data_IF_066128960271
#
_entry.id   IF_066128960271
#
_cell.length_a   1.000
_cell.length_b   1.000
_cell.length_c   1.000
_cell.angle_alpha   90.00
_cell.angle_beta   90.00
_cell.angle_gamma   90.00
#
_symmetry.space_group_name_H-M   'P 1'
#
loop_
_entity.id
_entity.type
_entity.pdbx_description
1 polymer ?
#
# COMPACT_ATOMS: atom_id res chain seq x y z
N UNK A 1 -5.25 -13.37 -18.22
CA UNK A 1 -5.79 -12.75 -16.82
C UNK A 1 -5.76 -14.20 -16.11
N UNK A 2 -4.53 -13.73 -15.38
CA UNK A 2 -4.93 -14.67 -13.75
C UNK A 2 -5.58 -14.25 -12.82
N UNK A 3 -6.37 -15.20 -12.37
CA UNK A 3 -7.37 -14.86 -11.69
C UNK A 3 -6.60 -14.41 -10.17
N UNK A 4 -7.09 -13.30 -9.63
CA UNK A 4 -6.25 -13.24 -8.18
C UNK A 4 -6.65 -14.36 -7.46
N UNK A 5 -5.52 -14.70 -5.90
CA UNK A 5 -6.21 -15.53 -5.14
C UNK A 5 -7.30 -15.05 -4.10
N UNK A 6 -7.69 -13.66 -4.49
CA UNK A 6 -8.81 -13.09 -3.39
C UNK A 6 -10.42 -13.44 -4.50
N UNK A 7 -9.91 -13.93 -5.72
CA UNK A 7 -11.21 -14.24 -6.50
C UNK A 7 -11.43 -15.36 -6.31
N UNK A 8 -10.77 -16.40 -6.28
CA UNK A 8 -10.34 -17.97 -6.20
C UNK A 8 -11.18 -18.17 -4.83
N UNK A 9 -10.66 -17.23 -3.72
CA UNK A 9 -11.66 -17.76 -1.98
C UNK A 9 -12.49 -16.92 -2.07
N UNK A 10 -12.98 -15.85 -2.58
CA UNK A 10 -14.30 -15.36 -2.25
C UNK A 10 -15.56 -16.49 -2.97
N UNK A 11 -14.65 -17.28 -4.19
CA UNK A 11 -15.57 -18.64 -4.80
C UNK A 11 -15.81 -19.77 -3.76
N UNK A 12 -14.52 -20.74 -3.06
CA UNK A 12 -14.68 -21.29 -2.64
C UNK A 12 -15.32 -20.67 -1.57
N UNK A 13 -15.17 -19.94 -0.30
CA UNK A 13 -15.86 -18.80 0.61
C UNK A 13 -17.84 -18.88 0.43
N UNK A 14 -18.27 -18.69 -1.09
CA UNK A 14 -19.81 -18.76 -1.33
C UNK A 14 -20.26 -20.21 -1.32
N UNK A 15 -18.78 -21.43 -2.01
CA UNK A 15 -19.53 -22.75 -2.64
C UNK A 15 -19.57 -23.23 -0.83
N UNK A 16 -18.74 -23.09 -0.02
CA UNK A 16 -18.65 -23.51 1.61
C UNK A 16 -19.70 -23.15 2.02
N UNK A 17 -20.17 -21.63 1.82
CA UNK A 17 -21.64 -21.08 2.61
C UNK A 17 -22.72 -21.95 2.71
N UNK A 18 -22.77 -22.27 1.38
CA UNK A 18 -23.81 -22.54 0.36
C UNK A 18 -24.02 -24.01 0.78
N UNK A 19 -22.85 -24.74 0.73
CA UNK A 19 -22.92 -26.28 1.16
C UNK A 19 -23.43 -26.42 2.25
N UNK A 20 -22.67 -25.81 3.85
CA UNK A 20 -22.83 -26.19 4.77
C UNK A 20 -24.74 -25.71 5.33
N UNK A 21 -24.73 -24.46 4.53
CA UNK A 21 -26.25 -24.02 4.99
C UNK A 21 -27.45 -25.28 4.12
N UNK A 22 -27.06 -25.78 3.05
CA UNK A 22 -27.88 -26.62 2.70
C UNK A 22 -27.51 -27.88 3.57
N UNK A 23 -26.24 -28.42 4.15
CA UNK A 23 -26.46 -29.51 4.30
C UNK A 23 -27.32 -29.47 6.23
N UNK A 24 -27.26 -28.17 6.32
CA UNK A 24 -28.38 -27.47 7.91
C UNK A 24 -29.46 -27.45 7.79
N UNK A 25 -29.79 -27.57 6.18
CA UNK A 25 -31.36 -27.57 5.81
C UNK A 25 -31.69 -25.83 6.21
N UNK A 26 -31.11 -25.21 5.85
CA UNK A 26 -31.68 -23.75 6.57
C UNK A 26 -32.27 -23.17 5.17
N UNK A 27 -33.38 -22.39 5.58
CA UNK A 27 -34.59 -21.90 4.58
C UNK A 27 -34.20 -21.03 3.51
N UNK A 28 -32.96 -20.58 3.63
CA UNK A 28 -32.52 -19.45 2.52
C UNK A 28 -31.07 -19.83 2.25
N UNK A 29 -30.33 -20.60 1.94
CA UNK A 29 -28.97 -20.93 1.89
C UNK A 29 -28.10 -19.55 0.88
N UNK A 30 -29.03 -19.07 0.07
CA UNK A 30 -28.22 -17.78 -0.71
C UNK A 30 -27.85 -16.67 0.03
N UNK A 31 -28.77 -16.40 1.16
CA UNK A 31 -28.25 -15.53 2.53
C UNK A 31 -26.69 -16.19 2.89
N UNK A 32 -26.51 -16.91 3.12
CA UNK A 32 -24.78 -17.59 3.52
C UNK A 32 -23.65 -17.19 2.75
N UNK A 33 -23.98 -17.69 1.68
CA UNK A 33 -23.48 -17.12 0.04
C UNK A 33 -23.41 -15.53 0.29
N UNK A 34 -23.97 -14.52 0.11
CA UNK A 34 -24.47 -13.21 -0.12
C UNK A 34 -23.23 -13.22 1.80
N UNK A 35 -23.73 -13.06 2.18
CA UNK A 35 -22.91 -13.09 4.29
C UNK A 35 -21.51 -13.50 3.37
N UNK A 36 -21.20 -14.55 2.77
CA UNK A 36 -19.82 -14.72 3.02
C UNK A 36 -19.05 -13.63 1.90
N UNK A 37 -19.88 -13.31 1.04
CA UNK A 37 -19.35 -12.26 -0.19
C UNK A 37 -18.87 -10.85 0.88
N UNK A 38 -19.60 -10.72 1.89
CA UNK A 38 -19.67 -9.16 2.31
C UNK A 38 -18.49 -9.81 3.16
N UNK A 39 -17.98 -10.69 4.03
CA UNK A 39 -17.22 -10.87 5.00
C UNK A 39 -15.74 -11.22 4.50
N UNK A 40 -15.80 -11.63 3.21
CA UNK A 40 -14.24 -11.70 2.99
C UNK A 40 -12.98 -10.75 3.18
N UNK A 41 -12.34 -10.84 3.47
CA UNK A 41 -11.35 -9.77 3.88
C UNK A 41 -9.93 -10.11 3.20
N UNK A 42 -9.00 -9.07 2.72
CA UNK A 42 -7.87 -8.82 2.19
C UNK A 42 -6.55 -9.82 2.69
N UNK A 43 -6.75 -9.62 3.96
CA UNK A 43 -6.00 -10.69 5.28
C UNK A 43 -6.13 -11.27 6.11
N UNK A 44 -5.93 -11.97 6.32
CA UNK A 44 -6.06 -12.64 8.07
C UNK A 44 -6.43 -11.72 9.03
N UNK A 45 -5.63 -10.97 9.36
CA UNK A 45 -5.51 -10.04 10.32
C UNK A 45 -7.02 -9.03 10.16
N UNK A 46 -6.87 -8.56 8.67
CA UNK A 46 -8.83 -7.82 8.94
C UNK A 46 -9.82 -8.84 8.96
N UNK A 47 -9.76 -10.17 8.72
CA UNK A 47 -10.60 -11.05 8.66
C UNK A 47 -11.03 -11.65 10.28
N UNK A 48 -10.07 -11.58 11.19
CA UNK A 48 -10.14 -11.64 12.28
C UNK A 48 -11.28 -10.44 12.93
N UNK A 49 -10.51 -9.04 13.07
CA UNK A 49 -11.58 -7.93 13.17
C UNK A 49 -12.53 -7.80 12.47
N UNK A 50 -12.58 -8.10 11.42
CA UNK A 50 -14.02 -7.97 10.48
C UNK A 50 -15.06 -9.33 10.90
N UNK A 51 -14.75 -10.45 12.22
CA UNK A 51 -15.92 -11.36 12.54
C UNK A 51 -16.21 -10.83 13.62
N UNK A 52 -15.54 -10.14 14.48
CA UNK A 52 -16.02 -9.38 15.89
C UNK A 52 -16.99 -8.31 15.08
N UNK A 53 -16.83 -7.63 14.19
CA UNK A 53 -17.46 -6.18 13.66
C UNK A 53 -18.57 -7.05 12.64
N UNK A 54 -18.81 -8.06 12.25
CA UNK A 54 -19.66 -8.39 11.61
C UNK A 54 -20.98 -9.44 12.52
N UNK A 55 -20.54 -9.58 13.54
CA UNK A 55 -21.44 -10.13 14.82
C UNK A 55 -22.14 -8.98 14.94
N UNK A 56 -21.18 -8.07 15.56
CA UNK A 56 -22.03 -6.63 16.31
C UNK A 56 -23.00 -6.12 15.71
N UNK A 57 -22.49 -5.39 14.01
CA UNK A 57 -23.16 -5.08 13.53
C UNK A 57 -24.59 -6.48 12.80
N UNK A 58 -24.50 -6.90 12.60
CA UNK A 58 -25.74 -8.13 12.24
C UNK A 58 -26.75 -7.99 13.62
N UNK A 59 -25.98 -8.24 14.30
CA UNK A 59 -26.70 -8.60 15.53
C UNK A 59 -27.76 -7.32 15.87
N UNK A 60 -27.22 -5.94 15.33
CA UNK A 60 -27.68 -4.30 15.27
C UNK A 60 -28.83 -4.03 14.30
N UNK A 61 -28.22 -5.00 13.15
CA UNK A 61 -29.58 -5.31 12.04
C UNK A 61 -30.30 -5.74 12.72
N UNK A 62 -30.28 -7.37 13.16
CA UNK A 62 -31.35 -8.22 13.39
C UNK A 62 -32.30 -8.14 14.83
N UNK A 63 -31.73 -7.03 16.34
CA UNK A 63 -32.27 -6.67 17.09
C UNK A 63 -33.54 -5.59 17.00
N UNK A 64 -32.84 -4.41 15.91
CA UNK A 64 -33.55 -3.61 14.63
C UNK A 64 -34.76 -3.86 14.12
N UNK A 65 -34.50 -4.92 13.12
CA UNK A 65 -35.89 -5.52 12.72
C UNK A 65 -36.60 -6.14 13.83
N UNK A 66 -36.28 -6.72 14.63
CA UNK A 66 -36.99 -7.20 15.70
C UNK A 66 -38.12 -6.30 16.24
N UNK A 67 -37.40 -5.24 16.97
CA UNK A 67 -37.91 -4.13 17.36
C UNK A 67 -38.78 -3.52 16.58
N UNK A 68 -38.29 -2.94 15.34
CA UNK A 68 -39.44 -2.85 14.31
C UNK A 68 -40.48 -3.46 13.84
N UNK A 69 -40.34 -4.40 13.50
CA UNK A 69 -41.56 -5.57 13.29
C UNK A 69 -42.99 -5.61 14.20
N UNK A 70 -42.40 -5.40 15.49
CA UNK A 70 -42.87 -5.76 16.89
C UNK A 70 -44.00 -4.32 16.84
N UNK A 71 -42.92 -3.62 16.62
CA UNK A 71 -43.86 -2.30 17.13
C UNK A 71 -44.43 -1.53 16.11
N UNK A 72 -44.44 -1.74 15.21
CA UNK A 72 -44.94 -0.62 13.29
C UNK A 72 -45.32 -1.71 12.67
N UNK A 73 -44.99 -3.12 12.60
CA UNK A 73 -45.21 -3.93 11.75
C UNK A 73 -44.56 -3.88 10.23
N UNK A 74 -44.75 -4.42 9.22
CA UNK A 74 -43.95 -5.01 7.98
C UNK A 74 -44.73 -3.58 6.73
N UNK A 75 -43.68 -2.54 7.44
CA UNK A 75 -44.74 -1.64 5.52
C UNK A 75 -43.00 -1.49 5.33
N UNK A 76 -43.04 -1.39 3.98
CA UNK A 76 -41.63 -0.50 2.92
C UNK A 76 -41.30 0.75 3.71
N UNK A 77 -42.10 1.80 4.04
CA UNK A 77 -41.57 2.72 4.81
C UNK A 77 -40.85 2.73 6.09
N UNK A 78 -41.62 1.63 6.67
CA UNK A 78 -40.63 0.90 8.62
C UNK A 78 -39.23 0.23 8.02
N UNK A 79 -39.04 -0.46 6.53
CA UNK A 79 -37.69 -1.18 6.47
C UNK A 79 -36.90 -0.24 6.87
N UNK A 80 -37.47 0.83 5.58
CA UNK A 80 -36.88 2.68 5.39
C UNK A 80 -36.19 2.69 6.74
N UNK A 81 -37.09 3.49 7.91
CA UNK A 81 -36.79 4.24 8.60
C UNK A 81 -35.87 2.76 9.58
N UNK A 82 -36.21 1.84 9.92
CA UNK A 82 -35.45 0.65 10.78
C UNK A 82 -33.69 0.88 10.05
N UNK A 83 -33.90 0.78 8.23
CA UNK A 83 -32.46 1.10 7.58
C UNK A 83 -31.59 2.45 7.87
N UNK A 84 -32.05 3.52 8.31
CA UNK A 84 -31.42 4.59 8.68
C UNK A 84 -31.08 4.21 10.51
N UNK A 85 -31.76 3.69 10.83
CA UNK A 85 -31.47 4.10 12.21
C UNK A 85 -30.55 2.95 12.15
N UNK A 86 -30.39 1.66 11.62
CA UNK A 86 -29.19 0.97 11.68
C UNK A 86 -27.40 1.02 11.04
N UNK A 87 -27.77 2.52 10.48
CA UNK A 87 -26.69 3.00 9.30
C UNK A 87 -26.19 4.07 10.84
N UNK A 88 -27.00 4.74 11.60
CA UNK A 88 -26.82 5.50 12.28
C UNK A 88 -26.14 4.71 13.82
N UNK A 89 -27.22 3.45 14.06
CA UNK A 89 -26.00 3.03 15.04
C UNK A 89 -25.02 2.22 14.54
N UNK A 90 -24.46 1.80 13.59
CA UNK A 90 -23.31 1.21 13.18
C UNK A 90 -21.92 2.09 13.13
N UNK A 91 -22.63 3.69 12.51
CA UNK A 91 -21.38 4.67 12.25
C UNK A 91 -21.24 4.74 13.95
N UNK A 92 -22.27 4.68 14.69
CA UNK A 92 -21.60 5.21 16.25
C UNK A 92 -20.95 4.28 16.93
N UNK A 93 -21.24 3.11 16.48
CA UNK A 93 -20.35 2.20 17.68
C UNK A 93 -18.56 1.65 16.34
N UNK A 94 -18.89 2.67 15.34
CA UNK A 94 -17.62 2.89 14.09
C UNK A 94 -17.38 1.12 13.51
N UNK A 95 -18.50 0.78 13.28
CA UNK A 95 -18.68 -0.18 12.80
C UNK A 95 -19.53 -0.36 10.77
N UNK A 96 -18.46 0.62 10.77
CA UNK A 96 -18.66 0.75 8.93
C UNK A 96 -18.66 -0.12 8.10
N UNK A 97 -17.70 -1.04 8.12
CA UNK A 97 -17.26 -1.91 6.93
C UNK A 97 -18.82 -3.07 7.15
N UNK A 98 -19.45 -3.08 8.26
CA UNK A 98 -20.37 -4.21 8.42
C UNK A 98 -22.16 -3.95 7.82
N UNK A 99 -22.16 -2.28 7.93
CA UNK A 99 -23.59 -1.54 7.28
C UNK A 99 -24.16 -2.09 6.19
N UNK A 100 -23.36 -2.15 5.34
CA UNK A 100 -24.08 -3.77 3.57
C UNK A 100 -24.71 -4.77 4.20
N UNK A 101 -23.78 -5.44 5.00
CA UNK A 101 -24.51 -6.58 5.76
C UNK A 101 -25.74 -6.76 6.73
N UNK A 102 -25.79 -5.87 7.40
CA UNK A 102 -26.60 -5.62 8.65
C UNK A 102 -27.99 -5.13 7.90
N UNK A 103 -27.99 -4.17 6.87
CA UNK A 103 -29.22 -3.78 6.06
C UNK A 103 -29.75 -5.21 5.20
N UNK A 104 -28.88 -6.11 5.14
CA UNK A 104 -29.20 -7.15 4.26
C UNK A 104 -30.14 -8.17 5.18
N UNK A 105 -29.40 -8.12 6.35
CA UNK A 105 -30.14 -8.79 7.41
C UNK A 105 -31.31 -8.35 8.19
N UNK A 106 -31.15 -6.93 8.09
CA UNK A 106 -32.51 -6.16 8.21
C UNK A 106 -33.43 -6.53 7.64
N UNK A 107 -33.40 -6.54 6.28
CA UNK A 107 -34.59 -6.64 5.51
C UNK A 107 -34.71 -8.10 5.32
N UNK A 108 -33.69 -9.01 5.21
CA UNK A 108 -34.64 -10.36 4.99
C UNK A 108 -35.36 -10.51 6.11
N UNK A 109 -34.94 -10.47 7.09
CA UNK A 109 -35.51 -10.58 8.91
C UNK A 109 -36.97 -9.47 8.55
N UNK A 110 -37.36 -8.86 8.23
CA UNK A 110 -38.34 -7.85 7.53
C UNK A 110 -38.99 -8.61 6.74
N UNK A 111 -38.05 -8.69 5.52
CA UNK A 111 -39.54 -9.40 4.29
C UNK A 111 -40.92 -10.64 4.74
N UNK A 112 -40.65 -11.31 5.34
CA UNK A 112 -42.03 -12.07 5.84
C UNK A 112 -42.23 -12.38 7.44
N UNK A 113 -43.10 -11.59 7.80
CA UNK A 113 -43.66 -11.87 9.34
C UNK A 113 -44.56 -12.55 9.11
N UNK A 114 -44.22 -14.05 9.72
CA UNK A 114 -45.50 -15.06 9.82
C UNK A 114 -45.98 -15.48 11.43
N UNK A 115 -46.26 -16.34 11.88
CA UNK A 115 -46.88 -16.53 13.07
C UNK A 115 -45.75 -17.06 14.05
N UNK A 116 -44.33 -17.39 13.22
CA UNK A 116 -43.45 -17.43 14.37
C UNK A 116 -42.12 -16.54 13.64
N UNK A 117 -42.25 -15.33 13.79
CA UNK A 117 -41.42 -14.49 13.57
C UNK A 117 -40.44 -14.46 14.28
N UNK A 118 -40.40 -14.82 15.47
CA UNK A 118 -38.78 -14.46 16.32
C UNK A 118 -38.15 -15.85 15.99
N UNK A 119 -38.67 -17.09 15.69
CA UNK A 119 -37.57 -18.25 15.50
C UNK A 119 -36.89 -18.05 13.86
N UNK A 120 -38.39 -17.73 13.34
CA UNK A 120 -38.06 -17.50 11.99
C UNK A 120 -36.88 -15.78 11.94
N UNK A 121 -36.47 -15.40 12.67
CA UNK A 121 -35.52 -14.12 12.23
C UNK A 121 -34.53 -14.75 13.08
N UNK A 122 -34.47 -15.76 13.99
CA UNK A 122 -33.30 -16.36 14.73
C UNK A 122 -32.50 -17.09 13.28
N UNK A 123 -33.02 -17.99 12.89
CA UNK A 123 -32.66 -19.21 11.91
C UNK A 123 -32.14 -18.01 10.88
N UNK A 124 -32.53 -17.05 10.23
CA UNK A 124 -32.21 -15.87 9.13
C UNK A 124 -30.70 -15.59 9.58
N UNK A 125 -30.65 -14.45 10.82
CA UNK A 125 -29.22 -14.21 11.84
C UNK A 125 -28.33 -15.54 11.58
N UNK A 126 -28.71 -16.67 11.89
CA UNK A 126 -28.29 -17.94 12.22
C UNK A 126 -27.35 -18.05 10.42
N UNK A 127 -28.13 -18.28 9.38
CA UNK A 127 -27.98 -17.87 8.25
C UNK A 127 -26.91 -17.34 7.45
N UNK A 128 -26.93 -16.10 7.87
CA UNK A 128 -25.71 -14.92 7.95
C UNK A 128 -24.70 -15.67 8.27
N UNK A 129 -24.86 -15.22 9.92
CA UNK A 129 -23.42 -16.34 10.50
C UNK A 129 -22.87 -17.18 9.51
N UNK A 130 -23.30 -18.40 9.66
CA UNK A 130 -22.94 -18.92 8.72
C UNK A 130 -21.75 -18.97 7.65
N UNK A 131 -22.38 -17.97 6.48
CA UNK A 131 -21.70 -17.16 6.06
C UNK A 131 -20.33 -16.27 6.30
N UNK A 132 -20.55 -15.84 6.90
CA UNK A 132 -19.47 -14.99 8.02
C UNK A 132 -18.44 -15.75 8.49
N UNK A 133 -19.04 -16.94 9.21
CA UNK A 133 -17.75 -17.72 9.31
C UNK A 133 -17.28 -18.99 8.60
N UNK A 134 -17.88 -19.02 7.42
CA UNK A 134 -17.87 -19.59 6.28
C UNK A 134 -16.63 -19.16 5.39
N UNK A 135 -16.61 -17.62 5.41
CA UNK A 135 -15.21 -16.51 4.83
C UNK A 135 -14.36 -16.91 5.74
N UNK A 136 -14.49 -16.87 7.02
CA UNK A 136 -13.07 -16.64 8.34
C UNK A 136 -12.57 -18.02 7.79
N UNK A 137 -13.16 -18.90 7.70
CA UNK A 137 -12.79 -20.22 7.73
C UNK A 137 -12.06 -20.67 6.42
N UNK A 138 -12.54 -19.63 4.96
CA UNK A 138 -11.50 -19.92 4.18
C UNK A 138 -10.20 -18.95 4.07
N UNK A 139 -10.32 -17.84 4.75
CA UNK A 139 -9.57 -17.02 4.51
C UNK A 139 -8.19 -17.49 5.75
N UNK A 140 -8.56 -18.50 6.89
CA UNK A 140 -7.87 -18.98 7.46
C UNK A 140 -7.37 -19.88 6.90
N UNK A 141 -7.41 -20.87 6.34
CA UNK A 141 -7.04 -22.17 5.13
C UNK A 141 -6.40 -21.74 3.99
N UNK A 142 -6.69 -20.71 3.59
CA UNK A 142 -6.28 -20.13 1.85
C UNK A 142 -5.16 -19.62 2.13
N UNK A 143 -3.83 -19.18 2.01
CA UNK A 143 -2.39 -18.96 1.87
C UNK A 143 -2.55 -16.72 1.23
N UNK A 144 -2.38 -16.83 2.23
CA UNK A 144 -2.15 -15.04 2.49
C UNK A 144 -1.52 -14.86 1.05
N UNK A 145 -1.76 -13.89 -0.12
CA UNK A 145 -1.43 -13.58 -0.91
C UNK A 145 0.75 -12.94 -1.12
N UNK A 146 1.18 -13.32 -1.61
CA UNK A 146 2.68 -13.22 -1.88
C UNK A 146 2.77 -11.48 -1.58
N UNK A 147 2.45 -10.51 -0.84
CA UNK A 147 2.33 -9.01 -0.69
C UNK A 147 3.86 -8.46 -0.70
N UNK A 148 5.07 -8.86 -0.34
CA UNK A 148 6.49 -8.95 -0.35
C UNK A 148 6.89 -8.82 -1.43
N UNK A 149 6.79 -9.78 -2.52
CA UNK A 149 7.21 -10.16 -3.90
C UNK A 149 6.25 -8.74 -4.59
N UNK A 150 5.28 -8.53 -4.54
CA UNK A 150 4.54 -7.44 -4.81
C UNK A 150 4.65 -6.37 -4.96
N UNK A 151 5.02 -5.81 -3.54
CA UNK A 151 5.47 -4.46 -2.74
C UNK A 151 7.12 -4.36 -3.40
N UNK A 152 8.18 -5.16 -3.51
CA UNK A 152 9.28 -5.00 -3.79
C UNK A 152 9.61 -4.60 -5.37
N UNK A 153 8.66 -4.68 -6.29
CA UNK A 153 8.39 -5.04 -7.94
C UNK A 153 7.75 -3.57 -7.76
N UNK A 154 6.99 -3.03 -7.39
CA UNK A 154 5.99 -2.17 -7.12
C UNK A 154 6.85 -0.77 -6.97
N UNK A 155 7.57 -1.02 -5.72
CA UNK A 155 8.98 0.11 -5.23
C UNK A 155 9.96 0.03 -6.54
N UNK A 156 10.82 -0.87 -6.75
CA UNK A 156 11.58 -1.45 -8.08
C UNK A 156 10.88 -0.46 -9.45
N UNK A 157 10.25 -0.79 -10.15
CA UNK A 157 9.57 -0.36 -10.56
C UNK A 157 9.14 1.11 -11.06
N UNK A 158 8.90 1.95 -9.79
CA UNK A 158 9.01 2.97 -9.52
C UNK A 158 10.34 3.74 -9.29
N UNK A 159 11.37 3.53 -8.90
CA UNK A 159 12.42 3.77 -8.54
C UNK A 159 12.75 3.78 -9.72
N UNK A 160 12.77 2.78 -10.87
CA UNK A 160 13.19 2.43 -12.14
C UNK A 160 13.37 3.69 -13.08
N UNK A 161 11.88 4.08 -13.02
CA UNK A 161 10.97 4.82 -13.95
C UNK A 161 11.39 6.26 -13.43
N UNK A 162 11.60 6.54 -11.97
CA UNK A 162 12.35 7.89 -11.24
C UNK A 162 13.66 8.44 -12.04
N UNK A 163 14.07 7.03 -11.75
CA UNK A 163 16.00 7.32 -12.42
C UNK A 163 16.22 7.59 -13.62
N UNK A 164 15.49 6.67 -14.44
CA UNK A 164 15.52 7.37 -16.07
C UNK A 164 15.01 8.74 -15.91
N UNK A 165 13.64 9.53 -15.72
CA UNK A 165 14.06 10.71 -15.66
C UNK A 165 14.28 11.48 -14.97
N UNK A 166 15.11 11.62 -14.08
CA UNK A 166 16.04 12.14 -13.34
C UNK A 166 17.25 12.08 -14.40
N UNK A 167 17.55 11.09 -14.47
CA UNK A 167 18.97 11.26 -15.84
C UNK A 167 18.57 11.80 -17.43
N UNK A 168 17.22 11.88 -17.78
CA UNK A 168 16.77 12.37 -18.86
C UNK A 168 16.78 13.89 -18.50
N UNK A 169 16.16 14.31 -17.62
CA UNK A 169 15.83 15.83 -17.24
C UNK A 169 17.45 16.52 -16.79
N UNK A 170 18.52 16.28 -15.99
CA UNK A 170 19.75 16.32 -15.54
C UNK A 170 20.53 16.60 -17.21
N UNK A 171 19.72 16.45 -18.09
CA UNK A 171 20.49 16.15 -19.76
C UNK A 171 19.66 17.32 -20.29
N UNK A 172 18.76 17.67 -19.79
CA UNK A 172 18.23 18.57 -20.44
C UNK A 172 17.13 18.10 -21.89
N UNK A 173 16.96 16.40 -21.83
CA UNK A 173 16.17 15.90 -23.20
C UNK A 173 15.28 15.47 -22.78
N UNK A 174 14.27 15.77 -21.71
CA UNK A 174 13.15 15.24 -21.14
C UNK A 174 12.13 17.01 -21.93
N UNK A 175 10.55 15.95 -22.69
CA UNK A 175 10.01 16.74 -22.92
C UNK A 175 9.19 17.36 -21.72
N UNK A 176 8.71 18.41 -21.53
CA UNK A 176 8.07 19.14 -20.34
C UNK A 176 6.46 18.70 -19.69
N UNK A 177 5.65 17.98 -21.52
CA UNK A 177 4.43 17.66 -21.01
C UNK A 177 4.59 16.34 -20.90
N UNK A 178 5.36 15.77 -21.16
CA UNK A 178 5.56 14.32 -20.95
C UNK A 178 6.08 14.23 -19.17
N UNK A 179 6.82 14.67 -19.20
CA UNK A 179 7.35 14.67 -17.66
C UNK A 179 6.52 14.93 -16.44
N UNK A 180 5.29 16.43 -17.03
CA UNK A 180 4.24 16.21 -15.92
C UNK A 180 3.26 14.96 -15.87
N UNK A 181 2.92 14.33 -17.04
CA UNK A 181 2.47 13.61 -17.07
C UNK A 181 2.71 12.12 -16.24
N UNK A 182 4.34 12.07 -16.20
CA UNK A 182 4.84 10.85 -15.52
C UNK A 182 4.60 11.07 -14.13
N UNK A 183 5.24 12.79 -13.70
CA UNK A 183 4.94 12.79 -12.53
C UNK A 183 3.62 12.56 -12.00
N UNK A 184 2.67 12.84 -11.97
CA UNK A 184 1.54 12.61 -12.19
C UNK A 184 1.20 10.40 -11.43
N UNK A 185 1.67 10.45 -12.64
CA UNK A 185 1.55 8.87 -12.80
C UNK A 185 1.98 8.20 -11.74
N UNK A 186 3.66 8.81 -10.72
CA UNK A 186 4.25 8.52 -10.01
C UNK A 186 3.37 8.73 -8.49
N UNK A 187 2.88 9.67 -8.25
CA UNK A 187 2.36 10.53 -7.59
C UNK A 187 1.26 9.23 -7.12
N UNK A 188 0.17 8.69 -8.02
CA UNK A 188 -0.99 7.36 -7.75
C UNK A 188 0.00 6.45 -7.25
N UNK A 189 1.17 6.01 -8.25
CA UNK A 189 1.74 4.90 -7.49
C UNK A 189 2.24 4.99 -6.59
N UNK A 190 2.71 5.77 -6.14
CA UNK A 190 3.11 6.35 -4.31
C UNK A 190 2.35 5.49 -3.26
N UNK A 191 0.88 6.05 -4.15
CA UNK A 191 -0.18 5.74 -2.86
C UNK A 191 -0.35 4.31 -2.85
N UNK A 192 -0.52 3.40 -3.98
CA UNK A 192 -0.56 2.27 -3.86
C UNK A 192 0.48 1.53 -3.00
N UNK A 193 1.93 2.09 -3.47
CA UNK A 193 2.95 1.38 -2.51
C UNK A 193 2.62 1.67 -1.11
N UNK A 194 1.84 2.41 -0.84
CA UNK A 194 1.38 2.49 0.81
C UNK A 194 0.45 1.79 1.25
N UNK A 195 -0.48 1.52 0.52
CA UNK A 195 -1.05 0.43 0.59
C UNK A 195 -0.83 -1.15 0.52
N UNK A 196 0.16 -1.08 -0.25
CA UNK A 196 1.06 -2.59 -0.39
C UNK A 196 1.62 -3.00 0.65
N UNK A 197 2.33 -1.82 0.88
CA UNK A 197 3.36 -2.03 2.42
C UNK A 197 3.16 -2.33 3.54
N UNK A 198 1.03 -1.45 3.95
CA UNK A 198 0.14 -2.23 4.65
C UNK A 198 -0.07 -3.05 4.94
N UNK A 199 -0.78 -3.61 3.88
CA UNK A 199 -0.86 -4.92 3.87
C UNK A 199 0.17 -5.82 3.72
N UNK A 200 0.97 -5.71 3.60
CA UNK A 200 2.33 -6.88 3.82
C UNK A 200 2.70 -6.64 5.30
N UNK A 201 2.72 -5.21 5.86
CA UNK A 201 2.80 -5.70 7.32
C UNK A 201 1.86 -6.14 8.31
N UNK A 202 0.60 -6.35 7.79
CA UNK A 202 -0.49 -6.80 8.17
C UNK A 202 -0.50 -8.32 8.05
N UNK A 203 -0.24 -8.57 7.15
CA UNK A 203 0.45 -10.02 6.82
C UNK A 203 1.08 -11.22 8.09
N UNK A 204 0.22 -12.21 8.54
CA UNK A 204 0.50 -12.89 9.68
C UNK A 204 1.54 -13.91 8.86
N UNK A 205 2.38 -14.39 9.82
CA UNK A 205 3.59 -15.66 9.47
C UNK A 205 2.85 -16.61 10.69
N UNK A 206 3.01 -17.95 10.43
CA UNK A 206 2.42 -18.77 10.68
C UNK A 206 3.44 -19.26 12.50
N UNK A 207 4.99 -18.92 12.17
CA UNK A 207 5.35 -18.91 12.78
C UNK A 207 6.95 -17.49 13.29
N UNK A 208 7.01 -17.85 14.90
CA UNK A 208 7.50 -16.55 15.45
C UNK A 208 9.01 -16.01 14.97
N UNK A 209 9.58 -17.33 14.29
CA UNK A 209 11.20 -16.89 13.82
C UNK A 209 11.08 -16.04 12.87
N UNK A 210 9.69 -16.27 11.76
CA UNK A 210 9.53 -15.33 10.41
C UNK A 210 9.54 -14.15 11.04
N UNK A 211 8.79 -13.80 12.02
CA UNK A 211 8.19 -12.69 12.66
C UNK A 211 9.61 -11.42 12.83
N UNK A 212 10.65 -12.19 13.50
CA UNK A 212 11.79 -11.43 13.31
C UNK A 212 12.38 -11.17 12.48
N UNK A 213 12.28 -11.61 11.31
CA UNK A 213 13.22 -11.36 9.84
C UNK A 213 12.51 -10.73 9.17
N UNK A 214 10.55 -10.54 9.11
CA UNK A 214 9.72 -9.81 8.73
C UNK A 214 9.54 -8.31 9.32
N UNK A 215 9.95 -7.95 10.62
CA UNK A 215 10.16 -6.69 10.90
C UNK A 215 11.47 -5.82 10.09
N UNK A 216 12.88 -7.05 10.34
CA UNK A 216 14.10 -6.55 9.50
C UNK A 216 13.54 -5.90 8.30
N UNK A 217 12.85 -6.80 7.47
CA UNK A 217 12.23 -6.38 5.97
C UNK A 217 11.59 -5.60 5.96
N UNK A 218 10.68 -4.84 7.09
CA UNK A 218 9.66 -4.11 7.17
C UNK A 218 10.28 -2.89 7.07
N UNK A 219 11.78 -2.13 7.84
CA UNK A 219 12.44 -1.63 8.56
C UNK A 219 13.00 -0.89 6.57
N UNK A 220 13.53 -2.21 6.20
CA UNK A 220 14.61 -2.15 4.64
C UNK A 220 13.28 -1.24 3.86
N UNK A 221 12.03 -2.01 3.25
CA UNK A 221 10.81 -1.38 2.48
C UNK A 221 10.07 -0.35 2.99
N UNK A 222 9.88 0.19 4.23
CA UNK A 222 10.07 1.51 5.04
C UNK A 222 11.34 2.57 3.83
N UNK A 223 12.07 2.26 4.20
CA UNK A 223 13.58 3.33 4.18
C UNK A 223 13.64 2.80 2.01
N UNK A 224 13.37 2.01 1.63
CA UNK A 224 13.15 2.15 -0.07
C UNK A 224 12.13 3.07 -0.51
N UNK A 225 10.76 3.07 -0.10
CA UNK A 225 9.56 3.92 -0.25
C UNK A 225 9.81 5.17 0.21
N UNK A 226 10.67 5.61 1.09
CA UNK A 226 10.79 7.15 1.39
C UNK A 226 12.32 7.82 0.80
N UNK A 227 13.22 6.40 0.43
CA UNK A 227 14.27 6.98 -0.95
C UNK A 227 13.65 6.81 -2.31
N UNK A 228 12.59 6.21 -2.66
CA UNK A 228 11.78 6.69 -3.80
C UNK A 228 11.06 8.09 -3.60
N UNK A 229 10.68 8.41 -2.85
CA UNK A 229 9.71 9.42 -2.50
C UNK A 229 10.51 10.74 -2.57
N UNK A 230 11.85 10.47 -1.97
CA UNK A 230 12.73 11.45 -1.89
C UNK A 230 13.84 11.65 -3.28
N UNK A 231 13.78 10.65 -4.36
CA UNK A 231 14.10 10.69 -5.62
C UNK A 231 13.33 11.73 -6.51
N UNK A 232 11.73 10.94 -6.28
CA UNK A 232 10.48 11.80 -7.12
C UNK A 232 10.16 13.32 -6.67
N UNK A 233 10.46 13.35 -5.46
CA UNK A 233 10.76 14.71 -5.00
C UNK A 233 12.05 15.65 -5.78
N UNK A 234 13.58 15.50 -5.86
CA UNK A 234 14.34 15.71 -6.69
C UNK A 234 13.69 15.89 -8.25
N UNK A 235 12.50 15.02 -8.24
CA UNK A 235 12.84 15.02 -9.76
C UNK A 235 11.84 16.07 -10.28
N UNK A 236 10.89 16.31 -9.20
CA UNK A 236 9.98 17.27 -9.59
C UNK A 236 10.53 18.74 -9.02
N UNK A 237 11.73 18.51 -8.48
CA UNK A 237 12.27 20.18 -8.17
C UNK A 237 12.81 20.43 -9.40
N UNK A 238 14.04 19.58 -10.18
CA UNK A 238 14.48 19.69 -11.37
C UNK A 238 13.49 19.99 -12.33
N UNK A 239 12.27 19.44 -12.83
CA UNK A 239 11.33 19.73 -13.54
C UNK A 239 10.80 21.15 -13.14
N UNK A 240 10.41 21.27 -12.24
CA UNK A 240 9.56 22.80 -11.58
C UNK A 240 11.21 23.89 -11.87
N UNK A 241 12.08 23.82 -11.57
CA UNK A 241 13.39 25.02 -11.53
C UNK A 241 14.20 24.54 -13.26
N UNK A 242 13.30 24.03 -14.05
CA UNK A 242 14.15 23.78 -15.48
C UNK A 242 14.83 24.62 -16.11
N UNK A 243 14.33 25.55 -16.18
CA UNK A 243 14.62 26.87 -16.56
C UNK A 243 15.79 27.98 -16.07
N UNK A 244 15.95 27.96 -14.84
CA UNK A 244 16.94 28.01 -13.67
C UNK A 244 18.22 27.18 -13.80
N UNK A 245 18.06 25.87 -13.99
CA UNK A 245 18.98 24.89 -14.21
C UNK A 245 19.84 24.49 -15.65
N UNK A 246 18.40 25.09 -16.39
CA UNK A 246 19.57 25.31 -17.80
C UNK A 246 20.68 26.74 -18.54
N UNK A 247 20.11 27.88 -17.08
CA UNK A 247 20.63 29.07 -17.43
C UNK A 247 22.23 29.16 -16.22
N UNK A 248 22.50 27.97 -15.32
CA UNK A 248 23.73 27.93 -14.78
C UNK A 248 24.66 27.74 -15.63
N UNK A 249 26.04 27.87 -15.28
CA UNK A 249 27.20 27.89 -15.92
C UNK A 249 27.23 26.26 -15.86
N UNK A 250 28.19 25.84 -17.10
CA UNK A 250 28.26 24.30 -17.61
C UNK A 250 29.35 23.61 -16.43
N UNK A 251 30.13 24.26 -15.41
CA UNK A 251 30.75 23.86 -14.64
C UNK A 251 30.17 22.77 -13.81
N UNK A 252 28.48 24.30 -13.25
CA UNK A 252 27.48 23.41 -12.22
C UNK A 252 26.72 22.78 -12.54
N UNK A 253 26.41 22.74 -13.82
CA UNK A 253 25.35 21.67 -14.61
C UNK A 253 26.57 20.22 -14.68
N UNK A 254 27.49 20.22 -15.15
CA UNK A 254 28.32 18.89 -15.15
C UNK A 254 28.25 18.17 -13.90
N UNK A 255 28.63 19.12 -12.53
CA UNK A 255 28.95 18.91 -11.16
C UNK A 255 27.47 18.11 -10.79
N UNK A 256 26.38 19.14 -11.09
CA UNK A 256 25.12 18.37 -10.93
C UNK A 256 24.56 17.38 -11.30
N UNK A 257 24.84 16.79 -12.86
CA UNK A 257 24.65 16.27 -13.23
C UNK A 257 25.31 14.43 -13.16
N UNK A 258 27.17 14.50 -12.74
CA UNK A 258 27.85 13.87 -12.08
C UNK A 258 27.27 13.52 -10.78
N UNK A 259 26.53 14.16 -10.03
CA UNK A 259 26.03 13.93 -8.59
C UNK A 259 25.00 12.82 -8.29
N UNK A 260 24.06 13.48 -9.34
CA UNK A 260 22.48 13.09 -9.71
C UNK A 260 22.90 11.00 -10.18
N UNK A 261 23.84 11.03 -11.02
CA UNK A 261 24.02 9.95 -11.96
C UNK A 261 25.30 8.98 -10.80
N UNK A 262 25.36 9.53 -9.97
CA UNK A 262 26.07 8.98 -8.98
C UNK A 262 24.81 8.38 -8.14
N UNK A 263 24.03 9.45 -7.70
CA UNK A 263 23.02 8.68 -6.28
C UNK A 263 22.14 7.89 -7.08
N UNK A 264 21.78 7.83 -8.30
CA UNK A 264 20.73 6.97 -9.55
C UNK A 264 21.48 6.18 -8.96
N UNK A 265 23.04 5.76 -9.50
CA UNK A 265 23.51 4.39 -9.68
C UNK A 265 23.63 3.41 -8.14
N UNK A 266 23.82 4.03 -7.22
CA UNK A 266 23.67 3.94 -5.75
C UNK A 266 22.27 3.12 -5.25
N UNK A 267 21.48 3.74 -6.21
CA UNK A 267 19.99 3.53 -5.23
C UNK A 267 19.62 2.25 -6.29
N UNK A 268 20.42 2.53 -7.52
CA UNK A 268 20.09 1.27 -8.18
C UNK A 268 20.62 0.48 -8.08
N UNK A 269 22.07 -0.23 -7.83
CA UNK A 269 22.95 -1.28 -7.20
C UNK A 269 22.43 -1.29 -5.76
N UNK A 270 21.99 -0.98 -4.65
CA UNK A 270 21.17 -1.19 -3.26
C UNK A 270 19.77 -1.79 -3.61
N UNK A 271 19.17 -2.06 -4.75
CA UNK A 271 18.10 -2.19 -4.98
C UNK A 271 18.39 -3.60 -5.64
N UNK A 272 19.06 -3.81 -6.44
CA UNK A 272 19.71 -5.18 -6.78
C UNK A 272 20.62 -5.77 -5.92
N UNK A 273 21.37 -5.15 -4.72
CA UNK A 273 22.13 -5.53 -3.70
C UNK A 273 21.16 -6.65 -2.42
N UNK A 274 20.06 -5.92 -2.78
CA UNK A 274 18.91 -6.41 -1.92
C UNK A 274 18.40 -8.06 -2.45
N UNK A 275 18.34 -8.27 -3.17
CA UNK A 275 17.63 -8.96 -4.12
C UNK A 275 19.05 -10.22 -4.70
N UNK A 276 20.12 -9.77 -3.74
CA UNK A 276 21.10 -10.77 -4.36
C UNK A 276 21.91 -10.72 -6.01
N UNK A 277 21.25 -9.95 -6.65
CA UNK A 277 21.92 -10.09 -8.29
C UNK A 277 23.16 -9.15 -7.83
N UNK A 278 23.43 -8.41 -7.28
CA UNK A 278 24.90 -7.95 -6.96
C UNK A 278 25.73 -8.41 -5.76
N UNK A 279 26.78 -8.43 -5.97
CA UNK A 279 27.37 -9.62 -4.74
C UNK A 279 28.16 -8.07 -3.76
N UNK A 280 27.77 -8.17 -2.62
CA UNK A 280 28.12 -7.52 -1.35
C UNK A 280 29.67 -6.58 -1.65
N UNK A 281 30.66 -7.21 -2.36
CA UNK A 281 32.09 -7.11 -1.98
C UNK A 281 32.23 -6.23 -3.72
N UNK A 282 31.82 -5.92 -4.58
CA UNK A 282 31.50 -5.82 -5.59
C UNK A 282 31.61 -4.05 -5.23
N UNK A 283 30.92 -3.54 -4.57
CA UNK A 283 30.80 -2.09 -4.18
C UNK A 283 31.69 -1.47 -3.55
N UNK A 284 32.72 -2.50 -2.86
CA UNK A 284 33.93 -1.86 -2.25
C UNK A 284 35.15 -1.80 -3.23
N UNK A 285 34.73 -2.38 -4.08
CA UNK A 285 36.42 -3.49 -5.22
C UNK A 285 35.95 -1.37 -5.58
N UNK A 286 35.09 -1.22 -6.32
CA UNK A 286 34.84 -0.01 -7.24
C UNK A 286 33.73 0.91 -6.61
N UNK A 287 33.99 1.59 -5.87
CA UNK A 287 33.26 2.53 -5.28
C UNK A 287 32.62 3.81 -5.87
N UNK A 288 31.67 4.15 -6.40
CA UNK A 288 30.58 5.26 -7.01
C UNK A 288 31.09 6.40 -6.80
N UNK A 289 32.05 7.49 -7.71
CA UNK A 289 32.54 8.26 -7.06
C UNK A 289 31.54 9.80 -7.13
N UNK A 290 31.02 9.58 -6.00
CA UNK A 290 29.90 10.78 -5.88
C UNK A 290 30.77 11.91 -5.00
N UNK A 291 30.15 13.23 -5.32
CA UNK A 291 30.85 14.62 -4.45
C UNK A 291 30.42 14.21 -2.73
N UNK A 292 30.97 14.39 -1.66
CA UNK A 292 31.27 14.32 -0.45
C UNK A 292 30.25 15.56 0.12
N UNK A 293 29.30 15.67 0.81
CA UNK A 293 28.39 16.61 1.27
C UNK A 293 28.84 18.15 1.62
N UNK A 294 30.23 18.03 2.15
CA UNK A 294 30.96 19.44 1.99
C UNK A 294 30.76 19.96 0.76
N UNK A 295 31.30 19.24 -0.06
CA UNK A 295 31.57 19.28 -2.03
C UNK A 295 30.24 20.03 -2.28
N UNK A 296 29.02 19.26 -1.78
CA UNK A 296 27.94 19.80 -2.62
C UNK A 296 27.73 21.17 -1.43
N UNK A 297 27.92 21.38 -0.34
CA UNK A 297 27.83 22.96 -0.13
C UNK A 297 28.82 23.84 -0.02
N UNK A 298 30.15 23.39 -0.69
CA UNK A 298 30.90 24.17 -0.91
C UNK A 298 30.92 25.28 -2.49
N UNK A 299 30.01 23.73 -3.35
CA UNK A 299 29.48 24.10 -5.05
C UNK A 299 28.35 25.27 -4.38
N UNK A 300 27.27 25.02 -3.74
CA UNK A 300 26.70 25.82 -3.84
C UNK A 300 27.18 27.49 -3.00
N UNK A 301 27.98 27.32 -1.93
CA UNK A 301 28.61 29.00 -1.45
C UNK A 301 29.57 29.55 -2.82
N UNK A 302 29.65 28.48 -3.46
CA UNK A 302 30.97 29.57 -4.68
C UNK A 302 30.03 30.10 -5.77
N UNK A 303 29.06 29.49 -5.81
CA UNK A 303 27.79 29.73 -6.59
C UNK A 303 27.23 31.07 -6.23
N UNK A 304 27.07 31.28 -4.85
CA UNK A 304 26.47 32.23 -3.85
C UNK A 304 27.45 33.48 -4.05
N UNK A 305 28.81 33.64 -3.96
CA UNK A 305 29.52 34.49 -4.06
C UNK A 305 29.77 34.75 -5.43
N UNK A 306 29.40 34.29 -6.20
CA UNK A 306 29.55 34.53 -7.63
C UNK A 306 28.16 35.76 -7.96
N UNK A 307 27.19 35.09 -7.32
CA UNK A 307 25.80 35.86 -7.51
C UNK A 307 26.01 37.14 -6.59
N UNK A 308 26.35 37.05 -5.73
CA UNK A 308 26.69 38.52 -5.13
C UNK A 308 27.63 39.56 -5.54
N UNK A 309 28.64 38.84 -6.16
CA UNK A 309 29.98 40.27 -6.99
C UNK A 309 28.89 40.60 -8.44
N UNK A 310 28.30 39.53 -9.50
CA UNK A 310 27.15 39.89 -9.99
C UNK A 310 26.04 41.03 -10.39
N UNK A 311 25.38 41.12 -8.82
CA UNK A 311 24.65 42.40 -8.82
C UNK A 311 23.22 41.48 -9.13
N UNK A 312 23.50 40.39 -9.21
CA UNK A 312 21.69 39.81 -10.11
C UNK A 312 20.36 39.40 -8.84
N UNK A 313 19.65 39.10 -9.65
CA UNK A 313 18.29 39.10 -8.39
C UNK A 313 18.41 37.58 -7.59
N UNK A 314 17.87 37.71 -6.28
CA UNK A 314 18.15 37.06 -5.60
C UNK A 314 17.32 35.62 -6.19
N UNK A 315 16.25 35.87 -6.48
CA UNK A 315 15.26 34.69 -7.15
C UNK A 315 15.86 33.56 -7.39
N UNK A 316 16.89 33.68 -8.56
CA UNK A 316 18.08 32.48 -8.94
C UNK A 316 18.24 31.90 -8.18
N UNK A 317 19.30 32.14 -6.93
CA UNK A 317 19.69 31.63 -6.26
C UNK A 317 18.79 30.37 -5.11
N UNK A 318 17.69 31.20 -4.53
CA UNK A 318 16.72 30.81 -4.41
C UNK A 318 16.39 29.43 -4.93
N UNK A 319 15.77 29.20 -6.53
CA UNK A 319 15.58 28.02 -6.86
C UNK A 319 16.85 27.18 -7.32
N UNK A 320 17.95 27.68 -7.45
CA UNK A 320 18.87 26.65 -7.10
C UNK A 320 19.61 25.80 -5.72
N UNK A 321 19.35 26.61 -4.74
CA UNK A 321 18.96 26.44 -3.32
C UNK A 321 17.87 25.02 -3.42
N UNK A 322 16.99 25.46 -4.11
CA UNK A 322 15.98 23.78 -3.99
C UNK A 322 16.28 22.54 -4.46
N UNK A 323 17.24 22.93 -5.54
CA UNK A 323 17.60 21.54 -6.19
C UNK A 323 18.96 21.34 -5.13
N UNK A 324 20.01 22.26 -4.91
CA UNK A 324 20.99 21.33 -4.09
C UNK A 324 20.24 21.06 -3.28
N UNK A 325 19.56 21.41 -2.05
CA UNK A 325 18.92 21.31 -1.16
C UNK A 325 18.07 19.48 -1.40
N UNK A 326 17.23 19.71 -2.40
CA UNK A 326 16.46 18.10 -3.07
C UNK A 326 17.78 16.87 -2.98
N UNK A 327 19.28 17.55 -4.00
CA UNK A 327 19.56 16.40 -3.98
C UNK A 327 20.74 16.10 -2.90
N UNK A 328 21.11 16.78 -2.10
CA UNK A 328 21.61 16.58 -0.45
C UNK A 328 20.71 15.50 0.00
N UNK A 329 19.26 16.28 0.14
CA UNK A 329 18.51 15.01 0.92
C UNK A 329 18.26 13.57 0.24
N UNK A 330 18.22 13.57 -0.78
CA UNK A 330 18.08 12.61 -1.92
C UNK A 330 18.96 11.50 -1.76
N UNK A 331 20.40 11.76 -1.37
CA UNK A 331 21.22 11.67 -0.82
C UNK A 331 21.72 10.61 0.77
N UNK A 332 21.04 11.51 1.19
CA UNK A 332 21.29 10.71 2.76
C UNK A 332 20.05 9.71 2.84
N UNK A 333 18.98 9.65 1.87
CA UNK A 333 18.18 8.65 1.84
C UNK A 333 18.56 7.30 1.28
N UNK A 334 19.23 7.36 0.71
CA UNK A 334 20.22 6.21 -0.11
C UNK A 334 21.47 5.58 0.75
N UNK A 335 22.37 6.83 1.21
CA UNK A 335 23.15 6.17 2.25
C UNK A 335 22.86 5.37 3.20
N UNK A 336 21.47 5.91 3.81
CA UNK A 336 20.53 5.37 4.66
C UNK A 336 20.27 3.74 4.32
N UNK A 337 20.14 3.76 2.89
CA UNK A 337 19.20 2.61 2.28
C UNK A 337 20.01 1.45 2.35
N UNK A 338 21.09 2.12 1.95
CA UNK A 338 22.67 0.93 1.70
C UNK A 338 22.97 0.38 2.69
N UNK A 339 23.42 1.69 4.29
CA UNK A 339 23.66 0.93 5.23
C UNK A 339 22.57 -0.12 5.81
N UNK A 340 21.25 0.10 5.73
CA UNK A 340 20.32 -0.95 6.06
C UNK A 340 20.25 -2.70 5.26
N UNK A 341 20.53 -2.55 4.25
CA UNK A 341 20.44 -3.33 3.19
C UNK A 341 21.88 -4.13 3.68
N UNK A 342 22.57 -3.30 3.58
CA UNK A 342 24.26 -3.74 3.89
C UNK A 342 24.16 -4.89 5.13
N UNK A 343 23.46 -4.22 6.24
CA UNK A 343 23.18 -4.57 7.59
C UNK A 343 22.26 -5.66 7.33
N UNK A 344 21.39 -5.79 6.61
CA UNK A 344 20.49 -7.21 6.99
C UNK A 344 21.20 -8.32 6.39
N UNK A 345 22.00 -8.17 5.19
CA UNK A 345 22.96 -8.89 4.07
C UNK A 345 23.83 -9.76 5.11
N UNK A 346 24.54 -8.85 5.91
CA UNK A 346 25.73 -9.35 6.97
C UNK A 346 25.58 -10.11 7.89
N UNK A 347 24.34 -9.89 8.51
CA UNK A 347 24.16 -10.29 9.87
C UNK A 347 22.68 -11.34 9.70
N UNK A 348 22.49 -12.69 10.31
CA UNK A 348 21.72 -13.71 10.66
C UNK A 348 21.51 -13.69 8.82
N UNK A 349 22.87 -14.48 8.41
CA UNK A 349 23.02 -14.75 6.83
C UNK A 349 21.73 -16.77 6.66
N UNK A 350 21.90 -17.20 8.42
CA UNK A 350 21.10 -18.20 8.07
C UNK A 350 19.47 -18.23 8.24
N UNK A 351 19.33 -16.54 8.28
CA UNK A 351 17.43 -16.40 8.87
C UNK A 351 17.57 -15.40 7.51
N UNK A 352 18.27 -14.34 7.11
CA UNK A 352 17.73 -13.54 6.45
C UNK A 352 17.73 -13.53 4.86
N UNK A 353 16.86 -14.77 4.42
CA UNK A 353 16.73 -15.25 2.54
C UNK A 353 15.57 -14.27 2.34
N UNK A 354 16.04 -13.24 1.06
CA UNK A 354 15.16 -12.37 0.52
C UNK A 354 15.06 -13.35 -0.80
N UNK A 355 13.50 -14.11 -1.02
CA UNK A 355 12.89 -14.73 -1.57
C UNK A 355 11.51 -14.01 -2.49
N UNK A 356 12.21 -12.50 -3.05
CA UNK A 356 11.79 -12.64 -4.43
C UNK A 356 12.05 -13.36 -5.49
N UNK A 357 10.71 -13.89 -5.54
CA UNK A 357 10.75 -14.78 -6.95
C UNK A 357 10.66 -14.12 -8.07
N UNK A 358 11.50 -14.30 -9.25
CA UNK A 358 11.15 -13.60 -10.80
C UNK A 358 10.04 -13.50 -10.72
N UNK A 359 9.62 -12.41 -11.61
CA UNK A 359 8.67 -11.99 -12.10
C UNK A 359 8.70 -13.00 -13.28
N UNK A 360 8.05 -14.16 -13.36
CA UNK A 360 7.37 -14.74 -14.25
C UNK A 360 6.58 -13.63 -15.06
N UNK A 361 6.51 -12.66 -16.37
CA UNK A 361 6.28 -12.26 -17.06
C UNK A 361 4.62 -13.06 -17.37
N UNK A 362 3.84 -12.51 -16.77
CA UNK A 362 2.26 -13.41 -17.29
C UNK A 362 1.18 -13.00 -16.60
#
# INVERSE_FOLDING_TARGET
>A
MKLGARIVKTGIAIVLALFISNLLHAPSPVMAGIAAIFAIQPTIYRSYQSIRDQVQGNLIGALTAIVFVLLLGNHIVVIGLAAIIVITLNLRFKLENTIGLSLVTLVSIMESPGDQFLEFAAIRFGTIMLGVFSAFVVNLVFLPPRYENKLYYRISGATDDIIRWIRLTSRNASDHNLLKNEIERLHDTKVKMDLLYTMYREERRYFKRDEAVKARKLVIYRQMISTARRALETLIRLHRYENEYRLLPETYQTAIQEQLDCLITQHEQTMLKYIGKVRPESALEHPVPCLDKKEIIHLFISRQNEYEDEGEDDNHLYHTMQIFSSILAYGEYVEHLEMLVTSFLSYHQEDNEVQIEEQTED
#
